data_IF_873625878001
#
_entry.id   IF_873625878001
#
_cell.length_a   1.000
_cell.length_b   1.000
_cell.length_c   1.000
_cell.angle_alpha   90.00
_cell.angle_beta   90.00
_cell.angle_gamma   90.00
#
_symmetry.space_group_name_H-M   'P 1'
#
loop_
_entity.id
_entity.type
_entity.pdbx_description
1 polymer ?
#
# COMPACT_ATOMS: atom_id res chain seq x y z
N UNK A 1 38.25 -20.87 -22.01
CA UNK A 1 37.28 -19.66 -22.24
C UNK A 1 35.84 -19.94 -21.89
N UNK A 2 34.91 -21.14 -22.38
CA UNK A 2 33.81 -21.50 -21.96
C UNK A 2 33.28 -21.16 -20.57
N UNK A 3 34.26 -21.56 -19.43
CA UNK A 3 34.20 -21.69 -18.16
C UNK A 3 34.83 -20.35 -17.38
N UNK A 4 35.37 -19.23 -18.19
CA UNK A 4 35.63 -18.22 -17.38
C UNK A 4 34.17 -17.06 -17.66
N UNK A 5 33.81 -17.43 -19.29
CA UNK A 5 32.41 -16.82 -19.59
C UNK A 5 31.33 -17.37 -18.78
N UNK A 6 31.02 -18.52 -18.63
CA UNK A 6 29.97 -18.72 -17.04
C UNK A 6 30.07 -18.36 -15.80
N UNK A 7 31.03 -18.52 -15.48
CA UNK A 7 31.59 -17.67 -14.02
C UNK A 7 31.35 -16.35 -14.25
N UNK A 8 31.56 -15.44 -15.11
CA UNK A 8 31.52 -13.79 -15.08
C UNK A 8 29.60 -13.55 -15.24
N UNK A 9 28.77 -14.53 -16.08
CA UNK A 9 27.56 -14.93 -15.94
C UNK A 9 26.61 -14.91 -14.78
N UNK A 10 27.85 -16.06 -14.12
CA UNK A 10 26.93 -16.34 -12.53
C UNK A 10 27.11 -15.13 -11.44
N UNK A 11 28.31 -14.44 -11.22
CA UNK A 11 28.85 -13.28 -10.83
C UNK A 11 28.04 -11.58 -11.37
N UNK A 12 27.51 -11.56 -12.81
CA UNK A 12 26.36 -11.12 -12.98
C UNK A 12 25.13 -10.90 -12.32
N UNK A 13 24.31 -12.01 -12.17
CA UNK A 13 23.18 -12.29 -12.22
C UNK A 13 23.28 -12.26 -10.24
N UNK A 14 24.22 -12.42 -9.87
CA UNK A 14 24.49 -11.90 -8.24
C UNK A 14 24.29 -10.95 -7.76
N UNK A 15 24.80 -9.70 -8.73
CA UNK A 15 24.30 -8.30 -8.50
C UNK A 15 23.34 -7.73 -9.20
N UNK A 16 21.87 -8.65 -9.65
CA UNK A 16 21.01 -8.09 -9.28
C UNK A 16 19.97 -8.60 -8.23
N UNK A 17 20.37 -8.76 -7.12
CA UNK A 17 19.89 -8.79 -5.76
C UNK A 17 19.21 -7.46 -5.52
N UNK A 18 18.28 -7.23 -6.04
CA UNK A 18 17.77 -5.87 -5.62
C UNK A 18 16.70 -5.99 -3.80
N UNK A 19 17.41 -5.60 -3.16
CA UNK A 19 16.87 -5.60 -1.95
C UNK A 19 15.33 -4.93 -2.00
N UNK A 20 14.55 -5.58 -1.95
CA UNK A 20 13.04 -5.43 -1.20
C UNK A 20 12.89 -5.39 0.10
N UNK A 21 12.53 -5.06 1.07
CA UNK A 21 11.77 -4.86 2.20
C UNK A 21 9.96 -5.47 2.68
N UNK A 22 10.47 -5.90 3.23
CA UNK A 22 9.42 -6.74 4.14
C UNK A 22 8.35 -6.17 5.14
N UNK A 23 7.14 -5.77 5.11
CA UNK A 23 6.40 -5.24 6.30
C UNK A 23 6.42 -5.68 7.91
N UNK A 24 7.25 -7.31 7.42
CA UNK A 24 7.06 -7.86 8.94
C UNK A 24 8.66 -7.34 9.34
N UNK A 25 9.87 -6.50 9.04
CA UNK A 25 10.96 -5.93 9.06
C UNK A 25 10.72 -5.18 10.74
N UNK A 26 9.19 -4.46 10.22
CA UNK A 26 8.75 -3.30 11.42
C UNK A 26 8.22 -3.78 13.17
N UNK A 27 8.47 -5.11 13.02
CA UNK A 27 7.74 -6.04 14.10
C UNK A 27 7.63 -5.49 15.60
N UNK A 28 9.13 -4.52 15.46
CA UNK A 28 9.57 -4.32 17.08
C UNK A 28 9.58 -2.68 16.81
N UNK A 29 8.78 -2.08 15.61
CA UNK A 29 8.93 -0.48 15.92
C UNK A 29 7.27 -0.55 16.89
N UNK A 30 7.58 0.43 17.48
CA UNK A 30 6.41 0.96 18.03
C UNK A 30 6.06 2.42 17.99
N UNK A 31 4.80 3.17 18.30
CA UNK A 31 3.72 2.04 19.03
C UNK A 31 3.27 1.53 17.66
N UNK A 32 2.25 0.32 18.14
CA UNK A 32 2.03 -0.78 17.02
C UNK A 32 0.74 0.01 16.37
N UNK A 33 0.35 0.10 15.29
CA UNK A 33 -0.21 0.38 14.45
C UNK A 33 -1.91 -0.68 14.27
N UNK A 34 -2.70 0.08 15.17
CA UNK A 34 -4.14 -0.42 14.87
C UNK A 34 -5.28 0.45 13.57
N UNK A 35 -4.95 -0.48 12.24
CA UNK A 35 -5.82 0.40 12.18
C UNK A 35 -7.24 1.00 11.59
N UNK A 36 -8.02 -0.19 12.87
CA UNK A 36 -9.42 0.28 13.15
C UNK A 36 -9.41 1.53 13.90
N UNK A 37 -8.60 1.41 15.37
CA UNK A 37 -8.56 2.56 16.20
C UNK A 37 -8.19 4.13 15.25
N UNK A 38 -6.91 3.56 14.68
CA UNK A 38 -6.40 5.01 13.92
C UNK A 38 -7.02 5.73 12.61
N UNK A 39 -7.75 5.17 12.43
CA UNK A 39 -8.59 5.72 11.26
C UNK A 39 -10.20 6.19 11.57
N UNK A 40 -10.24 5.58 12.74
CA UNK A 40 -12.07 6.12 13.33
C UNK A 40 -11.92 7.21 13.65
N UNK A 41 -13.27 7.62 12.90
CA UNK A 41 -13.35 9.28 12.60
C UNK A 41 -12.44 9.80 11.51
N UNK A 42 -12.00 10.93 11.40
CA UNK A 42 -11.32 11.74 10.40
C UNK A 42 -10.16 12.00 11.19
N UNK A 43 -9.64 11.63 9.25
CA UNK A 43 -8.23 11.27 9.25
C UNK A 43 -7.69 12.55 7.79
N UNK A 44 -6.31 12.60 7.99
CA UNK A 44 -5.65 13.24 6.25
C UNK A 44 -4.72 12.43 6.27
N UNK A 45 -4.43 12.24 4.69
CA UNK A 45 -3.08 11.49 4.53
C UNK A 45 -2.34 12.52 3.54
N UNK A 46 -1.05 12.59 3.39
CA UNK A 46 -0.39 13.22 1.64
C UNK A 46 0.16 11.80 1.05
N UNK A 47 0.09 12.00 -0.52
CA UNK A 47 0.42 10.77 -0.95
C UNK A 47 1.26 11.19 -2.19
N UNK A 48 1.35 10.52 -2.99
CA UNK A 48 2.17 10.20 -4.66
C UNK A 48 1.82 8.94 -5.35
N UNK A 49 1.84 9.40 -6.95
CA UNK A 49 1.87 8.32 -7.66
C UNK A 49 3.21 8.18 -8.49
N UNK A 50 3.61 7.30 -8.66
CA UNK A 50 5.34 6.81 -9.01
C UNK A 50 5.43 6.04 -10.13
N UNK A 51 5.40 6.02 -11.27
CA UNK A 51 6.01 4.90 -12.10
C UNK A 51 6.99 3.89 -11.86
N UNK A 52 7.20 3.26 -12.75
CA UNK A 52 7.71 1.52 -11.85
C UNK A 52 9.52 1.91 -11.96
N UNK A 53 9.92 3.32 -12.38
CA UNK A 53 11.22 3.79 -12.24
C UNK A 53 11.26 4.44 -11.03
N UNK A 54 10.08 5.23 -10.22
CA UNK A 54 9.69 5.45 -9.10
C UNK A 54 10.23 6.89 -9.75
N UNK A 55 9.32 7.73 -10.52
CA UNK A 55 9.60 8.77 -10.96
C UNK A 55 7.85 9.41 -10.70
N UNK A 56 7.92 10.20 -9.80
CA UNK A 56 6.70 10.89 -9.45
C UNK A 56 6.13 11.79 -10.85
N UNK A 57 4.72 10.99 -10.70
CA UNK A 57 3.75 11.44 -11.67
C UNK A 57 3.02 12.48 -11.13
N UNK A 58 2.33 12.04 -9.77
CA UNK A 58 0.93 12.88 -9.03
C UNK A 58 1.33 12.77 -7.89
N UNK A 59 0.60 13.71 -6.96
CA UNK A 59 0.67 13.86 -5.69
C UNK A 59 -0.55 14.24 -5.37
N UNK A 60 -1.57 13.88 -3.80
CA UNK A 60 -2.28 13.82 -3.62
C UNK A 60 -2.15 14.58 -1.99
N UNK A 61 -3.38 15.00 -1.61
CA UNK A 61 -3.79 15.20 -0.52
C UNK A 61 -5.54 14.18 -0.39
N UNK A 62 -5.25 13.83 0.71
CA UNK A 62 -6.52 12.32 1.28
C UNK A 62 -6.90 12.99 2.48
N UNK A 63 -8.48 13.39 2.61
CA UNK A 63 -9.85 13.46 3.76
C UNK A 63 -10.34 11.94 3.70
N UNK A 64 -10.05 11.18 4.96
CA UNK A 64 -10.70 10.20 5.36
C UNK A 64 -11.35 10.17 6.60
N UNK A 65 -13.18 9.53 6.07
CA UNK A 65 -13.69 9.38 7.35
C UNK A 65 -14.28 8.09 7.19
N UNK A 66 -13.43 7.68 8.51
CA UNK A 66 -13.49 5.84 9.05
C UNK A 66 -14.39 5.94 9.76
N UNK A 67 -15.30 5.00 9.27
CA UNK A 67 -16.58 4.18 10.69
C UNK A 67 -16.16 2.87 11.06
N UNK A 68 -16.55 2.34 12.02
CA UNK A 68 -15.90 0.88 12.67
C UNK A 68 -17.15 0.31 12.99
N UNK A 69 -17.40 -0.73 12.22
CA UNK A 69 -19.00 -1.72 13.03
C UNK A 69 -18.68 -3.04 12.69
N UNK A 70 -18.54 -3.44 14.18
CA UNK A 70 -17.88 -4.60 14.43
C UNK A 70 -16.76 -5.22 13.90
N UNK A 71 -16.50 -5.97 12.89
CA UNK A 71 -15.52 -6.38 12.69
C UNK A 71 -14.83 -5.71 10.93
N UNK A 72 -15.52 -4.71 10.70
CA UNK A 72 -15.87 -3.88 9.48
C UNK A 72 -15.32 -2.98 9.46
N UNK A 73 -13.80 -2.17 8.65
CA UNK A 73 -13.86 -0.87 9.27
C UNK A 73 -14.27 -0.25 7.25
N UNK A 74 -15.39 1.10 7.62
CA UNK A 74 -15.40 1.63 5.63
C UNK A 74 -14.71 2.85 6.22
N UNK A 75 -13.81 2.75 5.37
CA UNK A 75 -12.98 4.22 5.26
C UNK A 75 -14.28 5.35 3.74
N UNK A 76 -14.34 6.18 3.78
CA UNK A 76 -14.75 7.35 2.76
C UNK A 76 -13.28 8.00 2.31
N UNK A 77 -12.68 7.64 1.60
CA UNK A 77 -12.00 8.36 1.14
C UNK A 77 -11.99 9.90 0.22
N UNK A 78 -11.44 10.97 0.14
CA UNK A 78 -11.58 12.20 -0.95
C UNK A 78 -10.05 12.79 -1.36
N UNK A 79 -9.73 12.42 -2.46
CA UNK A 79 -8.56 12.73 -3.13
C UNK A 79 -8.61 13.84 -3.30
N UNK A 80 -7.70 15.00 -3.37
CA UNK A 80 -7.33 16.20 -4.11
C UNK A 80 -6.23 15.73 -5.20
N UNK A 81 -6.03 15.95 -5.99
CA UNK A 81 -4.73 15.69 -6.67
C UNK A 81 -4.13 17.02 -7.33
N UNK A 82 -2.92 17.25 -7.55
CA UNK A 82 -2.21 18.72 -7.60
C UNK A 82 -2.49 19.46 -8.84
N UNK A 83 -3.19 18.75 -9.71
CA UNK A 83 -3.60 19.24 -11.18
C UNK A 83 -5.04 19.33 -10.57
N UNK A 84 -5.21 19.58 -9.52
CA UNK A 84 -7.06 19.70 -9.09
C UNK A 84 -8.13 18.52 -9.32
N UNK A 85 -7.50 17.40 -10.61
CA UNK A 85 -8.33 16.09 -9.71
C UNK A 85 -9.02 15.98 -8.69
N UNK A 86 -10.18 15.50 -8.76
CA UNK A 86 -11.09 15.02 -7.38
C UNK A 86 -11.61 13.99 -8.01
N UNK A 87 -10.87 12.50 -6.37
CA UNK A 87 -11.46 10.98 -6.66
C UNK A 87 -11.43 10.67 -5.28
N UNK A 88 -13.38 9.74 -5.45
CA UNK A 88 -13.44 9.58 -4.03
C UNK A 88 -13.17 7.55 -3.87
N UNK A 89 -12.90 7.16 -3.18
CA UNK A 89 -12.84 5.79 -2.94
C UNK A 89 -13.42 6.00 -1.31
N UNK A 90 -14.27 3.95 -1.82
CA UNK A 90 -14.91 3.76 -0.40
C UNK A 90 -14.19 2.15 -0.28
N UNK A 91 -13.29 2.09 0.85
CA UNK A 91 -13.01 0.80 1.37
C UNK A 91 -13.86 0.42 1.93
N UNK A 92 -13.88 -1.33 1.67
CA UNK A 92 -14.74 -1.67 3.47
C UNK A 92 -13.54 -2.81 3.53
N UNK A 93 -13.35 -2.67 5.10
CA UNK A 93 -12.29 -3.68 5.08
C UNK A 93 -12.25 -4.22 6.74
N UNK A 94 -12.36 -5.78 6.53
CA UNK A 94 -12.18 -6.93 7.06
C UNK A 94 -10.90 -7.28 8.07
N UNK A 95 -11.35 -7.67 9.44
CA UNK A 95 -10.23 -8.31 9.57
C UNK A 95 -10.39 -10.25 9.36
N UNK A 96 -9.08 -10.34 8.58
CA UNK A 96 -9.19 -11.92 8.89
C UNK A 96 -7.91 -12.77 9.40
N UNK A 97 -7.67 -12.32 10.43
CA UNK A 97 -6.86 -12.93 11.46
C UNK A 97 -5.83 -11.68 12.15
N UNK A 98 -4.52 -12.43 12.99
CA UNK A 98 -3.67 -11.59 13.72
C UNK A 98 -3.27 -10.22 12.71
N UNK A 99 -3.17 -9.41 12.57
CA UNK A 99 -3.20 -8.31 11.90
C UNK A 99 -3.02 -8.42 10.65
N UNK A 100 -3.87 -9.00 10.30
CA UNK A 100 -3.66 -9.50 8.71
C UNK A 100 -5.65 -9.04 8.18
N UNK A 101 -5.78 -8.40 6.75
CA UNK A 101 -7.05 -7.65 6.38
C UNK A 101 -7.40 -8.23 4.84
N UNK A 102 -8.52 -7.87 4.77
CA UNK A 102 -8.84 -7.99 3.17
C UNK A 102 -9.73 -6.28 3.14
N UNK A 103 -10.28 -6.56 1.98
CA UNK A 103 -10.93 -5.60 1.29
C UNK A 103 -11.19 -5.16 0.01
N UNK A 104 -12.70 -4.55 0.09
CA UNK A 104 -13.00 -4.16 -1.69
C UNK A 104 -13.02 -2.54 -1.83
N UNK A 105 -12.75 -1.78 -2.81
CA UNK A 105 -13.59 -0.85 -2.89
C UNK A 105 -14.17 -0.94 -4.55
N UNK A 106 -14.95 0.03 -5.06
CA UNK A 106 -15.71 0.13 -6.37
C UNK A 106 -14.55 0.20 -7.51
N UNK A 107 -13.25 1.25 -7.40
CA UNK A 107 -12.80 0.87 -8.22
C UNK A 107 -11.04 -0.18 -8.42
N UNK A 108 -11.43 -1.26 -7.59
CA UNK A 108 -10.60 -2.01 -7.31
C UNK A 108 -10.86 -3.36 -7.99
N UNK A 109 -9.75 -3.89 -8.74
CA UNK A 109 -9.94 -5.38 -9.11
C UNK A 109 -9.99 -6.59 -8.09
N UNK A 110 -10.91 -7.43 -7.66
CA UNK A 110 -10.78 -8.04 -6.74
C UNK A 110 -10.67 -7.58 -5.57
N UNK A 111 -9.78 -8.35 -4.64
CA UNK A 111 -9.73 -8.72 -3.11
C UNK A 111 -8.33 -7.82 -2.86
N UNK A 112 -8.37 -6.81 -1.66
CA UNK A 112 -7.08 -6.48 -1.21
C UNK A 112 -6.89 -6.85 -0.08
N UNK A 113 -5.47 -7.15 -0.09
CA UNK A 113 -4.58 -7.86 1.45
C UNK A 113 -3.97 -6.88 1.99
N UNK A 114 -3.92 -7.13 3.19
CA UNK A 114 -2.98 -5.80 4.60
C UNK A 114 -2.33 -6.88 5.28
N UNK A 115 -1.34 -6.61 5.58
CA UNK A 115 -0.73 -6.93 6.81
C UNK A 115 -0.39 -5.68 7.66
N UNK A 116 -0.32 -5.39 8.75
CA UNK A 116 0.55 -4.80 9.78
C UNK A 116 1.58 -5.20 10.57
N UNK A 117 2.68 -4.65 10.78
CA UNK A 117 3.24 -5.27 12.16
C UNK A 117 4.28 -3.49 12.40
N UNK A 118 4.25 -3.80 13.99
CA UNK A 118 4.96 -2.63 14.32
C UNK A 118 3.73 -1.01 13.91
N UNK A 119 4.52 -0.28 13.66
CA UNK A 119 4.02 1.14 12.89
C UNK A 119 3.58 1.51 11.58
N UNK A 120 4.22 0.05 11.02
CA UNK A 120 3.59 0.03 9.43
C UNK A 120 2.60 -1.11 8.78
N UNK A 121 1.55 -0.03 7.99
CA UNK A 121 0.90 -1.13 7.60
C UNK A 121 0.93 -1.24 5.98
N UNK A 122 0.96 -2.47 5.11
CA UNK A 122 1.40 -2.72 4.08
C UNK A 122 -0.22 -3.39 3.12
N UNK A 123 -0.69 -2.64 1.93
CA UNK A 123 -1.89 -2.15 1.42
C UNK A 123 -1.60 -2.84 0.38
N UNK A 124 -2.45 -3.84 -0.28
CA UNK A 124 -1.97 -4.49 -1.78
C UNK A 124 -3.36 -5.09 -2.77
N UNK A 125 -3.56 -4.22 -3.56
CA UNK A 125 -4.64 -4.03 -4.43
C UNK A 125 -3.83 -4.10 -5.94
N UNK A 126 -4.81 -4.38 -6.77
CA UNK A 126 -4.68 -4.29 -8.29
C UNK A 126 -6.34 -3.14 -8.85
N UNK A 127 -5.48 -2.20 -9.71
CA UNK A 127 -6.60 -1.15 -10.20
C UNK A 127 -5.76 -1.11 -10.86
N UNK A 128 -7.06 -0.12 -12.29
CA UNK A 128 -6.66 0.21 -13.62
C UNK A 128 -6.25 1.75 -13.17
N UNK A 129 -4.88 2.13 -13.22
CA UNK A 129 -4.95 3.27 -13.14
C UNK A 129 -4.86 4.49 -14.83
N UNK A 130 -5.66 4.90 -14.67
CA UNK A 130 -5.53 5.95 -16.06
C UNK A 130 -4.22 7.07 -16.27
N UNK A 131 -2.98 6.67 -17.14
CA UNK A 131 -1.90 7.79 -16.70
C UNK A 131 -2.31 8.20 -17.72
N UNK A 132 -3.28 9.46 -17.84
CA UNK A 132 -3.22 10.52 -18.39
C UNK A 132 -1.44 11.29 -18.96
#
# INVERSE_FOLDING_TARGET
MKRILTLGLALLMLMLAGCSTEVTEYRQQQPALDIFHYFQGRTEAWGMVQDRRGKQLRRFHVEIDGDVVGDTLTLHERFVYDDGEKQQRVWRIRRTGDNRYQGTAGDIEGVASGQAAGNAFHWRYSMNVEAS
#
